data_IF_847706327075
#
_entry.id   IF_847706327075
#
_cell.length_a   1.000
_cell.length_b   1.000
_cell.length_c   1.000
_cell.angle_alpha   90.00
_cell.angle_beta   90.00
_cell.angle_gamma   90.00
#
_symmetry.space_group_name_H-M   'P 1'
#
loop_
_entity.id
_entity.type
_entity.pdbx_description
1 polymer ?
#
# COMPACT_ATOMS: atom_id res chain seq x y z
N UNK A 1 13.46 27.58 14.64
CA UNK A 1 12.55 27.21 16.00
C UNK A 1 11.49 26.30 15.67
N UNK A 2 11.43 24.87 16.66
CA UNK A 2 10.51 23.64 16.62
C UNK A 2 9.37 23.75 15.56
N UNK A 3 8.89 24.48 15.29
CA UNK A 3 7.92 24.94 13.97
C UNK A 3 8.12 25.00 12.87
N UNK A 4 9.81 25.01 12.46
CA UNK A 4 9.89 24.45 11.14
C UNK A 4 10.24 23.30 10.98
N UNK A 5 10.04 23.10 9.30
CA UNK A 5 9.95 21.82 8.51
C UNK A 5 11.32 20.85 9.05
N UNK A 6 12.47 21.30 8.84
CA UNK A 6 13.43 20.78 8.90
C UNK A 6 13.32 20.35 10.60
N UNK A 7 13.22 20.83 11.99
CA UNK A 7 13.12 20.20 12.75
C UNK A 7 11.46 18.84 13.17
N UNK A 8 11.16 18.61 12.14
CA UNK A 8 9.86 17.65 11.92
C UNK A 8 9.78 16.77 11.27
N UNK A 9 9.23 15.39 12.16
CA UNK A 9 9.69 14.30 10.88
C UNK A 9 8.32 13.90 11.18
N UNK A 10 7.77 12.46 10.22
CA UNK A 10 6.47 11.63 9.69
C UNK A 10 7.08 10.25 10.31
N UNK A 11 6.17 9.76 11.11
CA UNK A 11 6.05 8.11 11.51
C UNK A 11 4.70 7.80 10.65
N UNK A 12 4.62 7.18 10.30
CA UNK A 12 3.22 5.81 10.67
C UNK A 12 3.55 4.61 9.72
N UNK A 13 2.77 3.61 9.94
CA UNK A 13 2.16 2.56 9.92
C UNK A 13 1.36 2.37 9.32
N UNK A 14 1.11 0.88 8.44
CA UNK A 14 -0.19 0.34 7.47
C UNK A 14 -0.86 1.90 6.99
N UNK A 15 -2.18 1.80 7.09
CA UNK A 15 -2.79 3.21 6.63
C UNK A 15 -2.27 4.96 7.06
N UNK A 16 -1.18 4.70 8.48
CA UNK A 16 -0.86 6.06 8.96
C UNK A 16 0.66 5.75 7.63
N UNK A 17 0.99 4.67 7.86
CA UNK A 17 2.17 4.97 6.61
C UNK A 17 1.77 5.37 5.40
N UNK A 18 0.63 5.37 4.58
CA UNK A 18 0.70 5.79 3.49
C UNK A 18 0.33 7.12 3.84
N UNK A 19 -0.53 7.29 4.79
CA UNK A 19 -0.37 9.20 5.14
C UNK A 19 0.51 9.84 5.59
N UNK A 20 1.63 9.10 6.14
CA UNK A 20 3.21 10.43 6.42
C UNK A 20 3.80 10.02 5.24
N UNK A 21 3.72 8.99 3.93
CA UNK A 21 4.65 8.86 2.59
C UNK A 21 3.71 9.99 1.52
N UNK A 22 2.08 9.96 1.64
CA UNK A 22 1.53 10.95 1.24
C UNK A 22 1.72 12.70 1.61
N UNK A 23 1.37 12.76 2.63
CA UNK A 23 1.86 14.20 3.70
C UNK A 23 3.17 14.61 3.00
N UNK A 24 4.08 13.70 3.27
CA UNK A 24 5.95 14.39 2.49
C UNK A 24 5.84 14.67 0.76
N UNK A 25 4.99 13.71 0.58
CA UNK A 25 5.18 14.12 -1.25
C UNK A 25 4.22 15.29 -1.56
N UNK A 26 2.90 15.42 -0.40
CA UNK A 26 2.12 15.97 -1.33
C UNK A 26 2.84 17.93 -0.58
N UNK A 27 3.53 17.59 0.62
CA UNK A 27 3.74 19.11 1.49
C UNK A 27 5.30 18.88 1.49
N UNK A 28 6.14 18.65 0.31
CA UNK A 28 7.57 18.21 0.50
C UNK A 28 8.49 19.23 1.47
N UNK A 29 8.03 20.64 1.76
CA UNK A 29 9.04 21.39 2.67
C UNK A 29 8.24 21.80 4.03
N UNK A 30 6.82 21.02 4.20
CA UNK A 30 6.74 21.17 5.75
C UNK A 30 7.63 20.24 6.24
N UNK A 31 8.55 19.03 6.29
CA UNK A 31 8.92 18.25 7.00
C UNK A 31 10.13 17.54 6.55
N UNK A 32 11.04 17.34 7.97
CA UNK A 32 12.59 17.03 7.39
C UNK A 32 12.34 15.64 6.77
N UNK A 33 11.63 14.99 7.25
CA UNK A 33 11.58 13.31 6.70
C UNK A 33 10.77 12.38 6.86
N UNK A 34 10.16 11.52 6.37
CA UNK A 34 8.72 10.46 6.38
C UNK A 34 9.94 9.17 6.67
N UNK A 35 9.45 8.15 7.64
CA UNK A 35 9.54 7.05 8.05
C UNK A 35 7.96 6.06 7.94
N UNK A 36 8.32 5.34 6.84
CA UNK A 36 6.83 4.66 6.49
C UNK A 36 7.00 3.02 6.25
N UNK A 37 6.22 2.83 7.60
CA UNK A 37 5.90 1.18 7.87
C UNK A 37 4.92 0.86 7.11
N UNK A 38 5.13 -0.24 6.44
CA UNK A 38 3.86 -1.45 5.73
C UNK A 38 2.94 -0.61 5.32
N UNK A 39 3.01 0.80 3.90
CA UNK A 39 2.26 1.68 3.91
C UNK A 39 0.88 0.68 3.37
N UNK A 40 -0.06 1.53 3.10
CA UNK A 40 -1.20 0.92 1.99
C UNK A 40 -0.88 1.84 0.79
N UNK A 41 -1.37 1.19 -0.40
CA UNK A 41 -0.63 1.33 -1.69
C UNK A 41 -0.22 2.81 -2.25
N UNK A 42 0.99 2.63 -2.11
CA UNK A 42 1.57 4.09 -2.60
C UNK A 42 1.34 3.96 -4.35
N UNK A 43 1.09 3.19 -4.79
CA UNK A 43 0.70 3.29 -6.27
C UNK A 43 -0.79 1.61 -6.27
N UNK A 44 -1.23 2.45 -7.74
CA UNK A 44 -2.53 1.59 -7.77
C UNK A 44 -2.60 0.75 -9.50
N UNK A 45 -1.46 0.72 -9.77
CA UNK A 45 -0.83 -0.55 -10.34
C UNK A 45 -0.78 -1.40 -10.11
N UNK A 46 -0.45 -1.40 -8.43
CA UNK A 46 -0.47 -2.72 -7.33
C UNK A 46 -1.50 -2.15 -6.40
N UNK A 47 -2.95 -2.44 -6.82
CA UNK A 47 -3.63 -1.80 -5.80
C UNK A 47 -3.52 -3.20 -5.05
N UNK A 48 -3.09 -3.51 -3.57
CA UNK A 48 -2.73 -5.14 -3.38
C UNK A 48 -2.25 -6.06 -5.17
N UNK A 49 -3.56 -6.57 -5.15
CA UNK A 49 -3.00 -7.91 -6.20
C UNK A 49 -3.87 -7.03 -7.72
N UNK A 50 -4.78 -6.34 -7.57
CA UNK A 50 -4.85 -5.71 -8.77
C UNK A 50 -4.60 -4.29 -9.39
N UNK A 51 -4.46 -4.28 -10.60
CA UNK A 51 -4.06 -3.27 -11.54
C UNK A 51 -5.24 -2.71 -11.90
N UNK A 52 -5.70 -1.47 -11.41
CA UNK A 52 -7.24 -0.59 -11.46
C UNK A 52 -7.00 0.43 -12.96
N UNK A 53 -5.54 0.02 -13.15
CA UNK A 53 -5.67 0.83 -14.77
C UNK A 53 -5.73 0.11 -15.80
N UNK A 54 -4.67 -0.69 -15.77
CA UNK A 54 -5.20 -2.09 -17.08
C UNK A 54 -6.21 -3.00 -17.40
N UNK A 55 -6.57 -3.73 -15.73
CA UNK A 55 -6.93 -5.02 -15.56
C UNK A 55 -8.65 -4.81 -15.69
N UNK A 56 -9.64 -5.33 -16.33
CA UNK A 56 -11.02 -5.31 -16.63
C UNK A 56 -11.78 -5.43 -15.30
N UNK A 57 -10.95 -6.59 -14.56
CA UNK A 57 -12.03 -7.23 -13.50
C UNK A 57 -11.20 -7.06 -12.05
N UNK A 58 -11.45 -6.55 -11.17
CA UNK A 58 -10.56 -6.76 -9.59
C UNK A 58 -10.97 -7.91 -8.75
N UNK A 59 -12.28 -9.18 -9.25
CA UNK A 59 -11.97 -10.27 -8.36
C UNK A 59 -11.53 -11.20 -8.82
N UNK A 60 -11.38 -11.01 -10.78
CA UNK A 60 -10.61 -12.59 -11.31
C UNK A 60 -9.79 -11.88 -12.35
N UNK A 61 -8.49 -13.30 -12.67
CA UNK A 61 -7.62 -12.72 -13.55
C UNK A 61 -8.32 -12.83 -14.85
N UNK A 62 -8.05 -12.06 -15.88
CA UNK A 62 -8.26 -12.07 -17.41
C UNK A 62 -7.80 -13.84 -17.66
N UNK A 63 -8.68 -14.34 -18.22
CA UNK A 63 -8.36 -15.78 -18.69
C UNK A 63 -8.96 -15.96 -19.75
N UNK A 64 -8.62 -16.76 -21.13
CA UNK A 64 -9.60 -17.64 -21.96
C UNK A 64 -10.24 -19.05 -21.56
N UNK A 65 -9.36 -19.57 -20.62
CA UNK A 65 -9.69 -21.29 -20.54
C UNK A 65 -10.33 -21.38 -19.04
N UNK A 66 -9.99 -20.25 -17.77
CA UNK A 66 -10.59 -20.10 -16.40
C UNK A 66 -10.75 -19.68 -15.60
N UNK A 67 -11.59 -19.65 -14.37
CA UNK A 67 -11.79 -18.25 -13.89
C UNK A 67 -10.88 -17.98 -12.37
N UNK A 68 -9.99 -17.92 -12.52
CA UNK A 68 -9.00 -17.54 -11.21
C UNK A 68 -9.06 -16.23 -10.67
N UNK A 69 -9.73 -16.93 -9.44
CA UNK A 69 -9.76 -15.70 -8.17
C UNK A 69 -8.81 -14.82 -8.07
N UNK A 70 -8.77 -13.63 -7.37
CA UNK A 70 -7.53 -12.81 -7.45
C UNK A 70 -7.23 -13.03 -5.83
N UNK A 71 -6.23 -12.87 -5.07
CA UNK A 71 -5.57 -13.25 -3.38
C UNK A 71 -5.98 -12.06 -3.13
N UNK A 72 -6.81 -11.63 -1.86
CA UNK A 72 -6.68 -10.78 -1.55
C UNK A 72 -6.79 -10.88 0.20
N UNK A 73 -6.19 -11.76 0.96
CA UNK A 73 -5.16 -11.52 2.38
C UNK A 73 -4.66 -13.28 2.16
N UNK A 74 -3.62 -12.69 2.73
CA UNK A 74 -3.31 -14.78 3.13
C UNK A 74 -2.28 -14.34 4.66
N UNK A 75 -2.26 -15.86 5.37
CA UNK A 75 -1.88 -15.61 6.69
C UNK A 75 -0.60 -14.95 6.75
N UNK A 76 -0.70 -14.43 8.45
CA UNK A 76 0.68 -13.47 8.69
C UNK A 76 1.65 -14.49 9.24
N UNK A 77 2.21 -15.31 7.88
CA UNK A 77 3.63 -15.49 7.89
C UNK A 77 4.57 -14.76 7.85
N UNK A 78 5.46 -14.46 8.54
CA UNK A 78 6.57 -13.46 8.81
C UNK A 78 8.18 -14.49 8.93
N UNK A 79 7.83 -16.29 8.98
CA UNK A 79 8.59 -17.00 9.17
C UNK A 79 8.97 -17.37 10.93
N UNK A 80 8.66 -16.19 11.81
CA UNK A 80 8.93 -15.83 13.32
C UNK A 80 8.25 -15.35 13.85
N UNK A 81 6.93 -15.11 13.43
CA UNK A 81 5.09 -14.61 14.17
C UNK A 81 4.97 -16.15 14.89
N UNK A 82 5.07 -15.64 16.24
CA UNK A 82 4.50 -16.71 17.13
C UNK A 82 3.51 -15.97 17.87
N UNK A 83 2.02 -16.66 18.54
CA UNK A 83 1.17 -16.22 19.23
C UNK A 83 1.77 -15.70 20.73
N UNK A 84 1.79 -14.42 21.39
CA UNK A 84 2.12 -13.89 22.36
C UNK A 84 2.55 -14.85 23.45
N UNK A 85 3.29 -14.70 24.20
CA UNK A 85 3.74 -15.45 25.55
C UNK A 85 3.88 -17.38 25.09
N UNK A 86 3.83 -17.51 23.36
CA UNK A 86 3.84 -19.17 23.49
C UNK A 86 4.86 -19.71 22.55
N UNK A 87 5.19 -21.02 21.90
CA UNK A 87 6.40 -21.00 20.77
C UNK A 87 5.49 -21.73 19.51
N UNK A 88 4.05 -20.95 19.65
CA UNK A 88 2.89 -22.01 18.29
C UNK A 88 3.28 -20.33 17.81
N UNK A 89 2.92 -21.43 16.37
CA UNK A 89 3.00 -19.70 15.38
C UNK A 89 1.69 -19.21 15.23
N UNK A 90 1.92 -17.67 14.95
CA UNK A 90 0.85 -17.02 14.56
C UNK A 90 0.30 -16.90 13.53
N UNK A 91 0.96 -18.01 12.84
CA UNK A 91 0.32 -18.62 11.32
C UNK A 91 -0.48 -20.40 10.67
N UNK A 92 -1.07 -20.21 10.31
CA UNK A 92 -1.96 -20.95 9.72
C UNK A 92 -0.74 -22.13 9.05
N UNK A 93 -0.08 -21.49 7.81
CA UNK A 93 0.64 -22.36 7.40
C UNK A 93 2.23 -21.82 7.02
N UNK A 94 3.77 -22.26 7.06
CA UNK A 94 4.31 -22.10 7.07
C UNK A 94 5.33 -21.33 5.77
N UNK A 95 4.51 -21.03 4.55
CA UNK A 95 4.66 -20.64 3.75
C UNK A 95 3.99 -19.44 2.98
N UNK A 96 2.83 -18.92 3.86
CA UNK A 96 2.18 -17.87 3.61
C UNK A 96 0.90 -18.26 2.05
N UNK A 97 -0.35 -18.76 3.09
CA UNK A 97 -1.45 -19.34 2.29
C UNK A 97 -2.49 -18.03 2.21
N UNK A 98 -3.15 -17.79 0.91
CA UNK A 98 -4.22 -17.38 0.32
C UNK A 98 -5.11 -17.77 1.91
N UNK A 99 -5.60 -16.52 2.56
CA UNK A 99 -7.05 -17.09 3.52
C UNK A 99 -8.53 -16.58 3.18
N UNK A 100 -8.07 -15.24 2.02
CA UNK A 100 -9.38 -14.66 1.40
C UNK A 100 -8.93 -13.75 -0.03
N UNK A 101 -9.64 -14.21 -0.82
CA UNK A 101 -9.71 -13.29 -1.93
C UNK A 101 -10.13 -12.52 -1.96
N UNK A 102 -10.15 -11.57 -3.18
CA UNK A 102 -10.74 -10.04 -2.91
C UNK A 102 -11.87 -9.66 -3.10
N UNK A 103 -12.31 -10.66 -3.78
CA UNK A 103 -14.10 -10.98 -3.63
C UNK A 103 -14.59 -11.20 -2.64
N UNK A 104 -14.36 -12.30 -1.80
CA UNK A 104 -14.90 -12.49 -0.19
C UNK A 104 -14.01 -11.15 0.54
N UNK A 105 -13.38 -10.63 0.58
CA UNK A 105 -13.05 -9.37 1.26
C UNK A 105 -14.25 -8.38 1.44
N UNK A 106 -14.45 -8.20 0.08
CA UNK A 106 -15.30 -6.81 -0.91
C UNK A 106 -17.02 -7.57 -0.59
N UNK A 107 -16.95 -8.61 -0.72
CA UNK A 107 -18.60 -9.32 -0.15
C UNK A 107 -19.00 -9.41 1.31
N UNK A 108 -18.20 -9.44 2.16
CA UNK A 108 -18.34 -9.05 3.85
C UNK A 108 -18.14 -7.46 4.13
N UNK A 109 -17.74 -6.93 3.52
CA UNK A 109 -17.83 -4.82 3.43
C UNK A 109 -18.99 -5.34 3.27
N UNK A 110 -19.43 -5.13 1.67
CA UNK A 110 -20.82 -4.96 1.47
C UNK A 110 -22.00 -5.32 2.05
N UNK A 111 -22.13 -6.37 3.07
CA UNK A 111 -22.58 -6.74 4.53
C UNK A 111 -23.02 -5.77 5.46
N UNK A 112 -21.74 -5.13 5.71
CA UNK A 112 -21.44 -4.51 6.86
C UNK A 112 -21.86 -2.62 6.61
N UNK A 113 -21.62 -2.41 5.04
CA UNK A 113 -21.92 -1.75 5.11
C UNK A 113 -22.43 -1.18 3.33
N UNK A 114 -23.83 -0.51 3.18
CA UNK A 114 -23.70 -0.62 1.81
C UNK A 114 -23.29 0.89 1.35
N UNK A 115 -22.80 1.11 -0.27
CA UNK A 115 -22.27 2.63 -0.39
C UNK A 115 -20.91 3.17 0.04
N UNK A 116 -19.80 2.15 0.35
CA UNK A 116 -18.77 2.20 1.01
C UNK A 116 -18.56 2.69 2.22
N UNK A 117 -19.75 2.62 2.99
CA UNK A 117 -20.23 2.65 4.29
C UNK A 117 -19.46 1.34 5.82
N UNK A 118 -19.05 0.33 5.13
CA UNK A 118 -18.81 -0.69 5.94
C UNK A 118 -17.49 -0.43 6.95
N UNK A 119 -16.88 0.64 6.87
CA UNK A 119 -15.43 1.24 7.44
C UNK A 119 -14.25 -0.18 7.63
N UNK A 120 -14.62 -0.91 6.51
CA UNK A 120 -13.76 -2.07 6.74
C UNK A 120 -12.34 -1.86 5.76
N UNK A 121 -11.15 -2.18 5.19
CA UNK A 121 -10.14 -1.50 4.43
C UNK A 121 -10.43 -1.33 2.86
N UNK A 122 -11.28 -1.93 2.55
CA UNK A 122 -11.67 -1.13 0.85
C UNK A 122 -12.83 -0.32 0.61
N UNK A 123 -13.32 -0.37 1.56
CA UNK A 123 -14.59 0.63 1.51
C UNK A 123 -13.84 2.32 2.16
N UNK A 124 -12.76 1.90 3.19
CA UNK A 124 -12.07 3.16 3.76
C UNK A 124 -11.01 3.96 2.33
N UNK A 125 -10.76 3.04 1.44
CA UNK A 125 -9.80 3.62 0.15
C UNK A 125 -10.38 4.15 -0.50
N UNK A 126 -12.08 3.79 -1.29
CA UNK A 126 -12.86 4.16 -2.09
C UNK A 126 -13.17 5.66 -0.71
N UNK A 127 -13.25 6.26 0.44
CA UNK A 127 -13.45 6.82 0.65
C UNK A 127 -12.75 8.24 0.61
N UNK A 128 -10.75 7.50 0.59
CA UNK A 128 -10.46 8.43 0.65
C UNK A 128 -9.65 8.86 -0.91
N UNK A 129 -9.54 7.97 -1.59
CA UNK A 129 -8.73 8.52 -2.44
C UNK A 129 -9.97 8.42 -3.89
N UNK A 130 -11.40 8.35 -3.64
CA UNK A 130 -12.78 8.16 -4.45
C UNK A 130 -13.17 9.93 -4.32
N UNK A 131 -13.75 10.09 -5.85
CA UNK A 131 -14.39 11.49 -6.33
C UNK A 131 -15.67 11.05 -5.13
N UNK A 132 -16.26 11.66 -4.72
CA UNK A 132 -17.88 11.84 -4.16
C UNK A 132 -18.82 11.85 -5.58
N UNK A 133 -19.62 10.27 -5.62
CA UNK A 133 -20.69 10.20 -6.21
C UNK A 133 -21.97 11.03 -6.36
N UNK A 134 -22.81 10.61 -7.39
CA UNK A 134 -23.96 11.58 -7.19
C UNK A 134 -24.66 12.02 -5.87
N UNK A 135 -25.02 10.26 -5.54
CA UNK A 135 -25.39 9.77 -4.28
C UNK A 135 -25.31 10.47 -2.81
N UNK A 136 -24.29 10.64 -3.11
CA UNK A 136 -22.92 11.75 -2.32
C UNK A 136 -22.28 10.80 -1.25
N UNK A 137 -22.13 9.23 -1.31
CA UNK A 137 -21.33 8.52 -0.91
C UNK A 137 -19.75 8.92 -1.98
N UNK A 138 -18.94 8.27 -1.23
CA UNK A 138 -17.58 7.67 -2.64
C UNK A 138 -18.04 7.30 -3.59
N UNK A 139 -17.65 7.33 -4.98
CA UNK A 139 -17.79 6.47 -5.72
C UNK A 139 -17.22 5.75 -6.12
N UNK A 140 -17.56 4.13 -6.01
CA UNK A 140 -17.18 2.87 -5.94
C UNK A 140 -15.72 2.86 -7.56
N UNK A 141 -15.12 1.62 -7.33
CA UNK A 141 -14.05 1.91 -8.06
C UNK A 141 -14.07 0.48 -8.48
N UNK A 142 -14.82 -0.54 -8.07
CA UNK A 142 -15.51 -1.60 -9.17
C UNK A 142 -16.85 -1.91 -8.89
N UNK A 143 -17.50 -2.52 -9.24
CA UNK A 143 -18.55 -2.94 -9.38
C UNK A 143 -18.92 -3.97 -8.54
N UNK A 144 -19.07 -3.48 -6.85
CA UNK A 144 -19.17 -4.70 -5.92
C UNK A 144 -20.08 -5.63 -5.12
N UNK A 145 -21.30 -4.78 -5.93
CA UNK A 145 -22.29 -6.14 -5.82
C UNK A 145 -22.69 -6.86 -6.77
N UNK A 146 -23.06 -8.31 -6.42
CA UNK A 146 -22.98 -9.43 -7.18
C UNK A 146 -24.45 -9.73 -7.79
N UNK A 147 -25.57 -8.19 -7.31
CA UNK A 147 -26.49 -8.70 -7.78
C UNK A 147 -26.78 -8.18 -9.88
N UNK A 148 -27.74 -9.16 -10.19
CA UNK A 148 -27.37 -8.80 -11.47
C UNK A 148 -27.65 -7.06 -11.82
N UNK A 149 -26.80 -6.05 -12.37
CA UNK A 149 -27.28 -4.78 -12.62
C UNK A 149 -27.23 -4.35 -13.78
N UNK A 150 -28.23 -3.87 -14.60
CA UNK A 150 -27.64 -3.41 -16.35
C UNK A 150 -26.94 -2.09 -16.02
N UNK A 151 -26.07 -1.46 -15.34
CA UNK A 151 -25.14 -0.71 -15.10
C UNK A 151 -23.57 -1.10 -15.35
N UNK A 152 -23.53 -2.39 -15.12
CA UNK A 152 -22.20 -3.08 -14.72
C UNK A 152 -21.71 -4.28 -14.37
N UNK A 153 -20.83 -4.74 -15.31
CA UNK A 153 -20.15 -6.58 -14.34
C UNK A 153 -20.07 -6.81 -13.39
N UNK A 154 -19.98 -7.60 -12.35
CA UNK A 154 -19.75 -8.08 -11.48
C UNK A 154 -18.24 -8.21 -11.40
N UNK A 155 -17.26 -7.00 -10.24
CA UNK A 155 -16.10 -6.94 -10.52
C UNK A 155 -15.46 -5.92 -11.53
N UNK A 156 -16.25 -5.03 -12.54
CA UNK A 156 -15.57 -4.55 -13.35
C UNK A 156 -15.31 -3.24 -13.02
N UNK A 157 -14.11 -2.84 -12.97
CA UNK A 157 -12.93 -1.74 -12.85
C UNK A 157 -13.76 -0.42 -13.07
N UNK A 158 -14.52 0.66 -12.68
CA UNK A 158 -14.69 2.21 -13.13
C UNK A 158 -13.48 3.00 -13.78
N UNK A 159 -13.39 2.91 -14.55
CA UNK A 159 -12.27 3.57 -15.44
C UNK A 159 -12.30 4.81 -14.83
N UNK A 160 -13.48 5.51 -14.79
CA UNK A 160 -13.03 7.23 -14.47
C UNK A 160 -12.56 7.10 -12.80
N UNK A 161 -13.21 6.37 -12.26
CA UNK A 161 -12.77 6.55 -10.91
C UNK A 161 -11.52 6.10 -10.58
N UNK A 162 -10.97 5.08 -11.32
CA UNK A 162 -9.54 4.76 -11.44
C UNK A 162 -8.59 5.75 -12.13
N UNK A 163 -8.89 6.85 -13.30
CA UNK A 163 -8.47 7.77 -13.19
C UNK A 163 -8.01 9.17 -12.30
N UNK A 164 -9.59 9.13 -11.90
CA UNK A 164 -9.67 10.20 -10.75
C UNK A 164 -8.34 9.81 -9.46
N UNK A 165 -8.27 8.49 -9.10
CA UNK A 165 -7.24 8.21 -8.09
C UNK A 165 -5.90 8.02 -8.46
N UNK A 166 -5.61 7.82 -10.07
CA UNK A 166 -4.18 7.86 -10.52
C UNK A 166 -3.60 9.14 -9.76
N UNK A 167 -4.70 10.63 -10.57
CA UNK A 167 -4.52 11.99 -10.76
C UNK A 167 -4.34 12.47 -8.97
N UNK A 168 -4.58 12.16 -8.22
CA UNK A 168 -4.67 13.09 -6.89
C UNK A 168 -4.11 12.33 -5.53
N UNK A 169 -4.58 11.08 -5.82
CA UNK A 169 -3.66 10.30 -4.67
C UNK A 169 -2.69 8.86 -4.73
N UNK A 170 -2.51 8.30 -6.55
CA UNK A 170 -1.61 7.59 -6.53
C UNK A 170 0.04 8.35 -6.34
N UNK A 171 0.58 8.47 -5.41
CA UNK A 171 1.95 8.67 -4.92
C UNK A 171 3.10 8.75 -5.88
N UNK A 172 2.75 7.43 -6.40
CA UNK A 172 4.15 6.75 -7.70
C UNK A 172 3.80 7.75 -8.75
N UNK A 173 2.50 7.82 -8.74
CA UNK A 173 2.40 8.55 -10.42
C UNK A 173 2.33 9.87 -10.14
N UNK A 174 2.62 10.92 -9.07
CA UNK A 174 2.86 11.58 -9.35
C UNK A 174 4.20 12.36 -8.45
N UNK A 175 4.97 11.32 -8.44
CA UNK A 175 6.33 11.50 -8.00
C UNK A 175 7.06 10.92 -9.27
N UNK A 176 6.64 10.15 -10.48
CA UNK A 176 7.18 9.97 -11.87
C UNK A 176 6.80 11.15 -12.51
N UNK A 177 5.13 11.85 -12.38
CA UNK A 177 5.30 12.90 -13.05
C UNK A 177 6.11 14.22 -12.61
N UNK A 178 6.08 14.57 -11.47
CA UNK A 178 6.81 16.00 -11.18
C UNK A 178 8.28 15.73 -10.23
N UNK A 179 8.90 14.85 -10.19
CA UNK A 179 10.15 14.67 -9.77
C UNK A 179 11.22 15.82 -10.23
N UNK A 180 11.10 15.75 -11.83
CA UNK A 180 12.37 16.41 -12.96
C UNK A 180 11.95 18.02 -12.55
N UNK A 181 10.58 18.51 -12.33
CA UNK A 181 9.99 19.27 -12.42
C UNK A 181 9.92 20.28 -10.79
N UNK A 182 11.26 19.32 -10.37
CA UNK A 182 11.66 20.35 -8.75
C UNK A 182 10.91 19.66 -7.47
N UNK A 183 10.13 18.26 -7.79
CA UNK A 183 10.00 17.60 -6.54
C UNK A 183 10.75 16.94 -5.68
N UNK A 184 11.69 16.10 -6.65
CA UNK A 184 13.02 15.38 -6.75
C UNK A 184 13.63 16.35 -5.86
N UNK A 185 14.19 17.52 -6.07
CA UNK A 185 15.10 18.70 -5.17
C UNK A 185 14.66 19.10 -3.59
N UNK A 186 13.31 19.06 -3.53
CA UNK A 186 12.45 18.52 -2.15
C UNK A 186 12.63 17.59 -1.34
N UNK A 187 12.59 16.23 -2.05
CA UNK A 187 12.29 15.44 -1.38
C UNK A 187 13.62 14.11 -1.68
N UNK A 188 14.35 14.11 -2.34
CA UNK A 188 15.63 13.50 -2.52
C UNK A 188 16.22 13.28 -0.72
N UNK A 189 16.20 12.13 -0.41
CA UNK A 189 16.82 11.78 0.72
C UNK A 189 15.68 11.69 1.88
N UNK A 190 14.27 12.13 1.65
CA UNK A 190 13.50 12.26 2.66
C UNK A 190 12.34 11.16 3.11
N UNK A 191 12.45 9.97 1.95
CA UNK A 191 11.57 8.88 2.07
C UNK A 191 11.81 7.87 2.53
N UNK A 192 11.96 7.24 3.52
CA UNK A 192 12.14 6.15 4.22
C UNK A 192 11.05 5.06 4.52
N UNK A 193 10.98 3.80 3.67
CA UNK A 193 10.21 3.03 2.97
C UNK A 193 10.45 1.45 3.53
N UNK A 194 9.34 0.93 4.56
CA UNK A 194 9.53 -0.21 5.03
C UNK A 194 8.67 -1.20 4.84
N UNK A 195 8.55 -2.29 4.25
CA UNK A 195 7.46 -3.27 4.41
C UNK A 195 8.12 -4.95 4.79
N UNK A 196 6.73 -5.54 4.66
CA UNK A 196 7.08 -7.08 4.59
C UNK A 196 7.31 -7.50 3.13
N UNK A 197 8.21 -8.44 2.87
CA UNK A 197 8.36 -9.68 2.04
C UNK A 197 7.16 -10.20 1.65
N UNK A 198 6.67 -10.64 2.45
CA UNK A 198 5.26 -11.28 2.63
C UNK A 198 4.28 -10.76 3.40
N UNK A 199 4.14 -9.47 2.83
CA UNK A 199 2.84 -8.42 3.27
C UNK A 199 1.50 -9.14 3.46
N UNK A 200 0.63 -9.42 4.17
CA UNK A 200 -0.17 -10.12 4.66
C UNK A 200 -1.70 -9.53 3.98
N UNK A 201 -1.76 -7.83 3.12
CA UNK A 201 -2.26 -7.70 2.17
C UNK A 201 -1.68 -7.43 1.04
N UNK A 202 -0.64 -8.39 0.58
CA UNK A 202 0.82 -8.02 -1.11
C UNK A 202 0.43 -6.34 -1.34
N UNK A 203 0.24 -5.42 0.03
CA UNK A 203 0.75 -4.08 0.26
C UNK A 203 2.63 -3.76 -0.65
N UNK A 204 2.90 -4.77 -0.43
CA UNK A 204 4.40 -4.64 -0.83
C UNK A 204 4.69 -4.60 -2.01
N UNK A 205 3.31 -5.10 -2.87
CA UNK A 205 3.78 -5.33 -4.62
C UNK A 205 4.47 -3.67 -4.67
N UNK A 206 3.08 -2.66 -4.21
CA UNK A 206 3.28 -1.32 -4.62
C UNK A 206 4.51 -0.55 -4.03
N UNK A 207 5.22 -0.97 -3.13
CA UNK A 207 6.41 -0.50 -2.74
C UNK A 207 7.46 -0.65 -3.35
N UNK A 208 7.31 -2.28 -4.23
CA UNK A 208 8.54 -2.89 -5.29
C UNK A 208 7.93 -1.89 -6.33
N UNK A 209 6.90 -1.19 -7.08
CA UNK A 209 6.90 -0.74 -8.07
C UNK A 209 7.56 0.65 -7.38
N UNK A 210 7.49 0.93 -6.33
CA UNK A 210 8.61 2.74 -6.10
C UNK A 210 9.60 1.78 -6.15
N UNK A 211 10.49 0.99 -5.10
CA UNK A 211 11.73 0.70 -5.36
C UNK A 211 11.99 0.59 -6.34
N UNK A 212 11.37 -0.35 -7.75
CA UNK A 212 12.02 -0.22 -9.35
C UNK A 212 12.09 1.08 -9.22
N UNK A 213 11.39 2.52 -9.33
CA UNK A 213 11.43 3.56 -9.75
C UNK A 213 12.82 4.26 -9.19
N UNK A 214 12.77 4.12 -7.88
CA UNK A 214 13.65 4.95 -6.83
C UNK A 214 14.67 4.59 -7.46
N UNK A 215 15.26 3.22 -7.86
CA UNK A 215 16.33 2.76 -8.46
C UNK A 215 16.71 2.73 -9.58
N UNK A 216 15.98 3.81 -10.49
CA UNK A 216 16.70 4.27 -11.62
C UNK A 216 17.54 5.50 -11.08
N UNK A 217 18.86 4.69 -11.83
CA UNK A 217 20.32 5.69 -12.19
C UNK A 217 20.37 7.20 -13.05
N UNK A 218 18.54 6.97 -13.86
CA UNK A 218 18.63 8.20 -14.28
C UNK A 218 17.70 9.43 -13.83
N UNK A 219 17.42 8.92 -12.50
CA UNK A 219 16.92 10.07 -11.82
C UNK A 219 17.56 11.32 -11.35
N UNK A 220 17.19 12.10 -11.65
CA UNK A 220 18.18 13.68 -11.15
C UNK A 220 17.06 14.46 -10.59
N UNK A 221 17.31 14.83 -9.32
CA UNK A 221 18.24 13.79 -8.29
C UNK A 221 17.83 12.73 -8.23
N UNK A 222 18.97 12.14 -7.39
CA UNK A 222 18.77 10.52 -7.30
C UNK A 222 17.28 10.99 -5.75
N UNK A 223 16.78 9.48 -5.77
CA UNK A 223 15.77 9.48 -5.01
C UNK A 223 16.22 9.41 -3.57
N UNK A 224 17.28 8.93 -3.18
CA UNK A 224 18.73 9.51 -1.87
C UNK A 224 17.61 8.54 -0.74
N UNK A 225 16.33 8.60 -0.56
CA UNK A 225 16.02 7.74 0.27
C UNK A 225 15.92 6.25 0.35
N UNK A 226 15.69 5.38 1.60
CA UNK A 226 15.34 3.80 1.82
C UNK A 226 14.33 3.46 1.38
N UNK A 227 14.87 2.10 1.00
CA UNK A 227 13.40 1.38 0.58
C UNK A 227 13.65 -0.27 1.01
N UNK A 228 13.04 -0.87 2.11
CA UNK A 228 13.41 -2.35 2.37
C UNK A 228 12.44 -2.97 2.58
N UNK A 229 12.59 -4.23 1.98
CA UNK A 229 11.47 -4.96 1.35
C UNK A 229 11.86 -6.16 2.59
N UNK A 230 11.49 -6.38 3.65
CA UNK A 230 11.79 -6.78 4.96
C UNK A 230 11.69 -8.30 4.59
N UNK A 231 13.33 -9.24 4.53
CA UNK A 231 13.02 -10.48 5.03
C UNK A 231 14.29 -10.92 5.77
N UNK A 232 13.86 -11.91 5.98
CA UNK A 232 15.18 -13.08 7.29
C UNK A 232 14.82 -14.98 6.64
N UNK A 233 16.04 -15.48 6.49
CA UNK A 233 16.36 -16.27 6.34
C UNK A 233 15.64 -17.04 5.40
N UNK A 234 15.58 -16.18 4.09
CA UNK A 234 14.76 -16.31 2.92
C UNK A 234 12.80 -16.42 3.19
N UNK A 235 12.80 -15.91 4.01
CA UNK A 235 11.35 -15.93 4.86
C UNK A 235 10.75 -14.21 4.37
N UNK A 236 10.06 -13.73 4.22
CA UNK A 236 9.31 -12.52 4.03
C UNK A 236 8.94 -12.14 5.46
N UNK A 237 9.23 -10.49 6.18
CA UNK A 237 8.13 -10.89 6.85
C UNK A 237 6.68 -10.32 6.74
N UNK A 238 6.02 -10.27 7.54
CA UNK A 238 4.12 -10.29 7.22
C UNK A 238 3.73 -8.59 6.92
N UNK A 239 2.69 -8.35 7.62
CA UNK A 239 2.15 -6.80 7.17
C UNK A 239 2.97 -6.62 8.80
N UNK A 240 2.57 -4.92 9.18
CA UNK A 240 3.60 -4.56 9.99
C UNK A 240 5.09 -4.55 10.35
N UNK A 241 5.92 -4.86 9.03
CA UNK A 241 7.42 -5.06 9.82
C UNK A 241 7.42 -3.63 9.40
N UNK A 242 8.40 -2.93 10.09
CA UNK A 242 9.41 -1.55 10.67
C UNK A 242 10.73 -1.56 10.61
N UNK A 243 11.47 -2.59 9.83
CA UNK A 243 12.73 -2.58 9.74
C UNK A 243 13.14 -3.10 10.83
N UNK A 244 13.07 -3.93 11.58
CA UNK A 244 13.39 -4.55 12.84
C UNK A 244 13.44 -6.23 12.60
N UNK A 245 14.44 -6.51 13.22
CA UNK A 245 14.50 -8.08 13.50
C UNK A 245 13.28 -8.39 14.73
N UNK A 246 13.03 -9.67 14.80
CA UNK A 246 12.37 -9.69 16.70
C UNK A 246 13.06 -9.80 17.58
N UNK A 247 14.47 -9.94 17.62
CA UNK A 247 15.03 -9.98 18.48
C UNK A 247 15.91 -8.29 18.58
N UNK A 248 15.09 -7.55 17.95
CA UNK A 248 15.46 -6.04 18.06
C UNK A 248 16.90 -5.35 17.52
N UNK A 249 17.07 -5.85 16.52
CA UNK A 249 18.33 -5.98 16.00
C UNK A 249 17.84 -5.44 14.32
N UNK A 250 18.68 -4.39 13.79
CA UNK A 250 18.09 -4.25 12.73
C UNK A 250 18.10 -4.98 11.57
N UNK A 251 17.16 -5.11 10.93
CA UNK A 251 17.17 -6.20 9.66
C UNK A 251 18.63 -5.55 8.78
N UNK A 252 19.25 -6.60 7.88
CA UNK A 252 20.47 -6.05 7.42
C UNK A 252 20.41 -5.04 6.49
N UNK A 253 19.05 -4.44 6.14
CA UNK A 253 18.40 -3.61 5.25
C UNK A 253 17.88 -2.13 6.12
N UNK A 254 17.93 -2.18 7.47
CA UNK A 254 17.07 -1.50 8.02
C UNK A 254 18.12 -0.08 8.78
N UNK A 255 18.39 0.96 8.48
CA UNK A 255 19.02 1.68 8.42
C UNK A 255 17.77 3.22 8.77
N UNK A 256 16.76 3.09 9.33
CA UNK A 256 16.44 4.65 10.08
C UNK A 256 16.02 4.28 11.17
N UNK A 257 16.49 4.65 12.22
CA UNK A 257 15.22 5.44 13.53
C UNK A 257 16.87 6.65 14.09
N UNK A 258 17.89 5.55 14.60
CA UNK A 258 18.65 6.54 15.34
C UNK A 258 19.48 7.53 14.11
N UNK A 259 19.31 8.10 13.76
CA UNK A 259 20.38 8.70 12.97
C UNK A 259 19.54 10.30 12.80
N UNK A 260 18.30 9.96 13.15
CA UNK A 260 17.34 11.11 12.84
C UNK A 260 16.54 11.99 14.42
N UNK A 261 17.17 11.34 14.85
CA UNK A 261 17.06 11.69 16.49
C UNK A 261 18.05 12.29 17.66
N UNK A 262 18.98 12.39 16.85
CA UNK A 262 20.09 12.34 17.52
C UNK A 262 21.23 13.97 16.67
#
# INVERSE_FOLDING_TARGET
GIGQGWARGLLGGSTGGWEAFAVQVLYPTEFNYAAVACPDPVSFSSYATVDIYSEPNAYYYESAFKRTARPGVRDGYSGTSVVPGTHSPAYGHPYGQTTATVEEMNRREIVLGEHSSSCGQWDIWEAVFGPRGDDGYPARIWCKDPRPSAECEYGAINRSVAAYWRENYDMLHILKRRWASGLGAKLSGKLHVFVGGSDTFYLNNAVMDLQSWALNETLSPPFGGEIVIGTHDGRGYEHCFNGYLPDGSRAPNAIARELYLT
#
